data_IF_033771694986
#
_entry.id   IF_033771694986
#
_cell.length_a   1.000
_cell.length_b   1.000
_cell.length_c   1.000
_cell.angle_alpha   90.00
_cell.angle_beta   90.00
_cell.angle_gamma   90.00
#
_symmetry.space_group_name_H-M   'P 1'
#
loop_
_entity.id
_entity.type
_entity.pdbx_description
1 polymer ?
#
# COMPACT_ATOMS: atom_id res chain seq x y z
N UNK A 1 32.75 -45.94 43.12
CA UNK A 1 31.25 -44.82 42.52
C UNK A 1 32.00 -45.26 40.77
N UNK A 2 30.84 -46.39 40.00
CA UNK A 2 30.55 -46.12 38.90
C UNK A 2 29.76 -47.27 38.64
N UNK A 3 28.93 -46.69 38.51
CA UNK A 3 27.38 -47.22 37.42
C UNK A 3 27.46 -46.81 35.71
N UNK A 4 28.20 -47.47 35.34
CA UNK A 4 27.11 -47.65 33.32
C UNK A 4 26.71 -47.62 32.98
N UNK A 5 25.57 -46.85 32.05
CA UNK A 5 24.44 -46.56 31.37
C UNK A 5 24.18 -47.42 30.81
N UNK A 6 22.92 -47.74 31.56
CA UNK A 6 22.09 -49.29 29.92
C UNK A 6 20.70 -48.07 29.32
N UNK A 7 21.17 -47.85 27.83
CA UNK A 7 20.33 -47.33 26.98
C UNK A 7 18.82 -48.03 26.78
N UNK A 8 17.97 -47.36 26.89
CA UNK A 8 16.67 -47.78 26.74
C UNK A 8 16.24 -47.06 25.04
N UNK A 9 16.43 -48.13 24.24
CA UNK A 9 16.13 -47.50 22.73
C UNK A 9 14.21 -47.59 22.91
N UNK A 10 13.50 -46.48 22.43
CA UNK A 10 12.25 -45.96 22.55
C UNK A 10 11.90 -46.00 21.40
N UNK A 11 11.49 -47.55 21.00
CA UNK A 11 10.83 -47.67 19.62
C UNK A 11 9.30 -47.06 18.90
N UNK A 12 9.31 -46.15 19.35
CA UNK A 12 8.00 -45.02 18.95
C UNK A 12 6.78 -45.93 17.92
N UNK A 13 5.50 -46.77 18.57
CA UNK A 13 4.72 -47.44 17.79
C UNK A 13 4.23 -45.82 16.73
N UNK A 14 4.01 -46.41 15.49
CA UNK A 14 3.27 -45.60 14.42
C UNK A 14 1.66 -45.94 14.46
N UNK A 15 0.92 -45.64 15.32
CA UNK A 15 -0.65 -45.63 15.51
C UNK A 15 -1.12 -45.07 14.04
N UNK A 16 -1.28 -45.97 12.97
CA UNK A 16 -2.06 -44.93 11.99
C UNK A 16 -3.23 -44.47 12.46
N UNK A 17 -3.76 -43.27 12.51
CA UNK A 17 -4.94 -42.49 12.93
C UNK A 17 -5.81 -42.93 11.61
N UNK A 18 -6.97 -43.94 11.50
CA UNK A 18 -7.86 -43.84 10.71
C UNK A 18 -8.92 -42.83 11.04
N UNK A 19 -8.61 -41.74 10.14
CA UNK A 19 -9.68 -40.72 9.94
C UNK A 19 -10.81 -41.08 10.17
N UNK A 20 -12.16 -41.31 10.64
CA UNK A 20 -13.50 -41.73 9.98
C UNK A 20 -13.97 -40.54 9.40
N UNK A 21 -14.22 -40.56 7.78
CA UNK A 21 -14.91 -39.47 7.39
C UNK A 21 -15.94 -39.44 7.52
N UNK A 22 -16.41 -38.46 7.87
CA UNK A 22 -18.25 -38.22 8.15
C UNK A 22 -18.80 -37.95 7.00
N UNK A 23 -19.47 -39.31 6.48
CA UNK A 23 -20.47 -38.70 5.32
C UNK A 23 -21.25 -37.37 5.44
N UNK A 24 -21.37 -37.05 4.97
CA UNK A 24 -22.30 -35.81 5.10
C UNK A 24 -23.86 -36.19 4.91
N UNK A 25 -24.46 -36.25 6.16
CA UNK A 25 -25.70 -36.86 5.35
C UNK A 25 -26.66 -36.45 4.52
N UNK A 26 -26.78 -37.43 3.32
CA UNK A 26 -27.41 -37.32 2.15
C UNK A 26 -29.00 -36.43 2.06
N UNK A 27 -29.60 -36.34 3.01
CA UNK A 27 -30.81 -35.11 3.65
C UNK A 27 -29.87 -34.11 3.19
N UNK A 28 -28.96 -33.52 3.75
CA UNK A 28 -28.47 -32.20 3.78
C UNK A 28 -27.71 -31.80 2.66
N UNK A 29 -27.28 -32.58 1.85
CA UNK A 29 -26.26 -32.13 0.39
C UNK A 29 -27.52 -32.28 -0.48
N UNK A 30 -28.68 -32.81 -0.31
CA UNK A 30 -30.19 -32.51 -1.26
C UNK A 30 -30.82 -31.34 -0.79
N UNK A 31 -31.22 -30.79 0.17
CA UNK A 31 -31.41 -29.19 0.84
C UNK A 31 -30.17 -28.60 0.04
N UNK A 32 -28.68 -28.75 0.19
CA UNK A 32 -28.58 -27.51 -0.09
C UNK A 32 -28.56 -27.35 -2.15
N UNK A 33 -28.65 -28.50 -2.77
CA UNK A 33 -28.60 -28.60 -3.79
C UNK A 33 -30.07 -27.72 -4.21
N UNK A 34 -31.02 -27.70 -3.88
CA UNK A 34 -32.56 -27.72 -3.67
C UNK A 34 -32.40 -25.84 -3.66
N UNK A 35 -31.81 -25.93 -2.56
CA UNK A 35 -31.60 -23.93 -2.66
C UNK A 35 -30.66 -23.16 -3.58
N UNK A 36 -29.89 -24.15 -4.14
CA UNK A 36 -28.76 -24.23 -5.08
C UNK A 36 -29.44 -23.80 -6.68
N UNK A 37 -30.44 -24.79 -7.00
CA UNK A 37 -31.28 -24.52 -7.81
C UNK A 37 -31.91 -23.90 -7.94
N UNK A 38 -33.01 -23.50 -6.82
CA UNK A 38 -33.66 -22.60 -6.75
C UNK A 38 -33.11 -20.75 -6.92
N UNK A 39 -31.83 -20.81 -6.73
CA UNK A 39 -31.07 -19.74 -6.39
C UNK A 39 -30.60 -19.20 -7.96
N UNK A 40 -30.12 -20.13 -8.57
CA UNK A 40 -29.81 -20.40 -10.47
C UNK A 40 -31.16 -20.09 -11.01
N UNK A 41 -32.44 -20.68 -10.64
CA UNK A 41 -33.49 -20.16 -11.05
C UNK A 41 -34.00 -18.76 -11.21
N UNK A 42 -33.95 -18.11 -10.18
CA UNK A 42 -34.24 -16.82 -10.02
C UNK A 42 -33.14 -15.96 -10.34
N UNK A 43 -31.89 -16.12 -10.31
CA UNK A 43 -31.11 -15.43 -11.48
C UNK A 43 -31.17 -15.56 -12.47
N UNK A 44 -31.41 -16.83 -13.22
CA UNK A 44 -32.02 -16.98 -14.69
C UNK A 44 -33.58 -15.96 -15.38
N UNK A 45 -34.18 -16.09 -14.16
CA UNK A 45 -35.33 -15.03 -14.07
C UNK A 45 -35.42 -13.99 -14.21
N UNK A 46 -34.77 -13.37 -13.24
CA UNK A 46 -33.91 -11.81 -13.32
C UNK A 46 -33.45 -11.79 -14.60
N UNK A 47 -32.20 -12.58 -15.10
CA UNK A 47 -31.92 -12.32 -16.90
C UNK A 47 -32.73 -12.11 -17.61
N UNK A 48 -33.87 -12.82 -18.00
CA UNK A 48 -34.71 -12.88 -18.81
C UNK A 48 -35.63 -11.76 -18.68
N UNK A 49 -35.84 -11.00 -17.18
CA UNK A 49 -37.00 -9.79 -16.66
C UNK A 49 -35.91 -8.39 -17.53
N UNK A 50 -34.60 -8.61 -17.73
CA UNK A 50 -33.69 -7.64 -17.79
C UNK A 50 -33.80 -7.02 -19.40
N UNK A 51 -34.71 -8.15 -20.29
CA UNK A 51 -34.93 -7.31 -21.37
C UNK A 51 -36.16 -7.77 -21.59
N UNK A 52 -37.22 -6.75 -21.02
CA UNK A 52 -38.02 -6.57 -20.96
C UNK A 52 -38.90 -6.26 -23.02
N UNK A 53 -39.72 -6.59 -23.42
CA UNK A 53 -40.17 -5.50 -25.00
C UNK A 53 -40.10 -3.96 -24.56
N UNK A 54 -40.22 -3.94 -23.37
CA UNK A 54 -40.32 -1.93 -23.03
C UNK A 54 -38.49 -1.55 -23.50
N UNK A 55 -37.62 -2.25 -22.52
CA UNK A 55 -35.99 -1.83 -22.78
C UNK A 55 -35.94 -1.96 -24.15
N UNK A 56 -36.43 -2.76 -25.51
CA UNK A 56 -36.61 -3.61 -26.47
C UNK A 56 -37.27 -1.96 -27.54
N UNK A 57 -38.05 -2.00 -26.94
CA UNK A 57 -38.72 -0.54 -27.89
C UNK A 57 -37.89 0.93 -27.51
N UNK A 58 -37.29 0.93 -26.27
CA UNK A 58 -36.23 2.12 -26.14
C UNK A 58 -35.00 2.05 -26.31
N UNK A 59 -34.84 0.78 -26.77
CA UNK A 59 -33.59 0.38 -27.44
C UNK A 59 -33.60 0.74 -29.06
N UNK A 60 -34.88 0.79 -29.48
CA UNK A 60 -35.04 0.99 -30.77
C UNK A 60 -35.18 2.58 -31.31
N UNK A 61 -35.94 3.32 -30.11
CA UNK A 61 -35.76 4.03 -30.08
C UNK A 61 -34.56 5.66 -30.32
N UNK A 62 -33.43 4.65 -29.84
CA UNK A 62 -32.13 5.18 -29.75
C UNK A 62 -31.98 5.40 -31.20
N UNK A 63 -31.33 6.18 -31.55
CA UNK A 63 -30.89 6.91 -33.09
C UNK A 63 -29.73 6.75 -33.00
N UNK A 64 -29.10 5.37 -33.60
CA UNK A 64 -27.44 5.32 -33.49
C UNK A 64 -26.93 6.67 -34.22
N UNK A 65 -26.10 7.37 -33.88
CA UNK A 65 -25.61 8.48 -33.98
C UNK A 65 -24.30 8.53 -34.74
N UNK A 66 -23.73 8.15 -35.63
CA UNK A 66 -22.71 7.64 -36.48
C UNK A 66 -21.63 8.96 -35.52
N UNK A 67 -20.70 8.83 -34.56
CA UNK A 67 -19.76 9.88 -34.45
C UNK A 67 -18.62 10.23 -35.44
N UNK A 68 -18.87 10.09 -36.45
CA UNK A 68 -18.04 10.05 -37.68
C UNK A 68 -18.25 11.02 -38.05
N UNK A 69 -19.90 11.15 -38.43
CA UNK A 69 -20.41 12.42 -39.22
C UNK A 69 -20.86 13.55 -37.84
N UNK A 70 -20.77 13.81 -37.10
CA UNK A 70 -20.19 15.13 -35.97
C UNK A 70 -19.27 15.68 -36.54
N UNK A 71 -19.72 17.25 -37.42
CA UNK A 71 -18.22 17.79 -37.71
C UNK A 71 -17.77 18.15 -35.40
N UNK A 72 -16.70 18.53 -35.82
CA UNK A 72 -15.66 18.64 -34.43
C UNK A 72 -16.22 19.94 -34.07
N UNK A 73 -17.27 19.96 -33.53
CA UNK A 73 -17.81 20.40 -32.60
C UNK A 73 -16.71 21.60 -32.18
N UNK A 74 -16.74 23.18 -32.97
CA UNK A 74 -15.70 24.04 -31.92
C UNK A 74 -16.46 24.44 -30.97
N UNK A 75 -15.54 24.15 -29.99
CA UNK A 75 -15.96 24.65 -28.32
C UNK A 75 -16.56 25.58 -27.82
N UNK A 76 -17.02 26.56 -28.80
CA UNK A 76 -17.99 27.61 -28.74
C UNK A 76 -19.72 26.96 -29.08
N UNK A 77 -19.18 25.65 -29.32
CA UNK A 77 -21.04 25.13 -29.96
C UNK A 77 -21.46 23.84 -29.00
N UNK A 78 -20.81 23.58 -28.24
CA UNK A 78 -21.19 22.55 -27.08
C UNK A 78 -22.23 23.23 -26.14
N UNK A 79 -23.39 22.67 -25.94
CA UNK A 79 -23.78 22.86 -24.58
C UNK A 79 -23.08 23.53 -23.24
N UNK A 80 -23.53 24.55 -22.24
CA UNK A 80 -22.69 24.82 -21.88
C UNK A 80 -22.01 24.09 -20.27
N UNK A 81 -23.15 22.69 -20.11
CA UNK A 81 -22.70 21.85 -19.00
C UNK A 81 -21.67 20.92 -19.59
N UNK A 82 -21.46 20.05 -20.81
CA UNK A 82 -20.89 20.07 -21.37
C UNK A 82 -18.99 20.73 -20.97
N UNK A 83 -19.18 21.79 -21.42
CA UNK A 83 -17.91 23.02 -21.26
C UNK A 83 -17.99 22.88 -19.67
N UNK A 84 -18.58 23.02 -19.08
CA UNK A 84 -18.42 23.03 -17.63
C UNK A 84 -17.79 21.66 -17.05
N UNK A 85 -18.25 20.94 -17.23
CA UNK A 85 -17.99 19.39 -16.94
C UNK A 85 -16.18 18.73 -17.19
N UNK A 86 -16.06 19.55 -18.70
CA UNK A 86 -14.85 19.16 -19.19
C UNK A 86 -13.78 20.50 -18.16
N UNK A 87 -14.03 21.65 -17.82
CA UNK A 87 -13.13 22.23 -17.01
C UNK A 87 -13.25 22.04 -16.01
N UNK A 88 -14.21 21.23 -15.13
CA UNK A 88 -14.50 20.35 -14.09
C UNK A 88 -13.51 19.11 -14.05
N UNK A 89 -13.48 18.57 -15.08
CA UNK A 89 -12.29 17.21 -15.40
C UNK A 89 -10.71 17.30 -15.71
N UNK A 90 -10.56 18.44 -16.30
CA UNK A 90 -9.13 18.89 -16.27
C UNK A 90 -8.87 19.48 -14.86
N UNK A 91 -9.59 20.18 -13.96
CA UNK A 91 -9.20 20.86 -13.08
C UNK A 91 -8.86 19.77 -12.07
N UNK A 92 -9.86 18.69 -11.90
CA UNK A 92 -10.12 17.52 -10.84
C UNK A 92 -8.34 16.83 -12.08
N UNK A 93 -8.05 16.39 -13.09
CA UNK A 93 -6.74 15.89 -13.66
C UNK A 93 -5.71 16.72 -12.70
N UNK A 94 -5.48 18.21 -12.77
CA UNK A 94 -4.16 18.80 -12.57
C UNK A 94 -4.09 19.01 -11.09
N UNK A 95 -5.34 19.04 -10.61
CA UNK A 95 -5.47 18.44 -9.04
C UNK A 95 -4.63 17.66 -8.80
N UNK A 96 -5.13 16.60 -9.40
CA UNK A 96 -4.42 14.56 -8.96
C UNK A 96 -2.81 15.32 -8.76
N UNK A 97 -2.60 15.78 -10.12
CA UNK A 97 -1.24 15.56 -10.69
C UNK A 97 -0.45 16.46 -9.71
N UNK A 98 -1.25 17.25 -9.58
CA UNK A 98 -0.22 17.99 -8.45
C UNK A 98 0.02 17.80 -7.02
N UNK A 99 -1.16 16.98 -6.57
CA UNK A 99 -1.01 15.98 -5.48
C UNK A 99 0.40 15.42 -5.21
N UNK A 100 0.16 14.57 -6.75
CA UNK A 100 1.26 13.17 -6.99
C UNK A 100 2.24 13.91 -7.06
N UNK A 101 2.59 14.65 -7.49
CA UNK A 101 3.73 15.46 -7.57
C UNK A 101 4.76 16.29 -6.04
N UNK A 102 3.77 16.26 -5.36
CA UNK A 102 3.71 16.68 -4.60
C UNK A 102 4.82 16.21 -3.23
N UNK A 103 3.72 14.61 -3.42
CA UNK A 103 3.97 13.64 -2.85
C UNK A 103 5.61 13.23 -3.25
N UNK A 104 5.66 13.07 -4.35
CA UNK A 104 7.34 12.54 -4.99
C UNK A 104 8.14 13.27 -4.79
N UNK A 105 8.09 14.82 -4.61
CA UNK A 105 9.17 16.06 -4.03
C UNK A 105 9.30 15.92 -3.15
N UNK A 106 7.96 15.20 -2.13
CA UNK A 106 8.84 14.96 -0.42
C UNK A 106 9.47 13.74 -0.38
N UNK A 107 9.17 12.62 -0.79
CA UNK A 107 10.11 11.66 -0.81
C UNK A 107 11.41 11.62 -1.41
N UNK A 108 11.40 12.76 -2.72
CA UNK A 108 12.79 12.57 -3.38
C UNK A 108 13.62 13.39 -2.24
N UNK A 109 13.12 14.55 -1.84
CA UNK A 109 13.57 15.43 -0.01
C UNK A 109 14.01 14.38 0.94
N UNK A 110 13.54 13.08 1.28
CA UNK A 110 13.61 12.13 2.21
C UNK A 110 14.60 12.12 1.81
N UNK A 111 14.94 11.53 0.71
CA UNK A 111 15.88 10.58 0.35
C UNK A 111 16.67 11.12 0.03
N UNK A 112 17.58 12.35 -0.29
CA UNK A 112 18.43 13.24 -0.34
C UNK A 112 18.77 13.53 1.30
N UNK A 113 17.74 13.30 2.17
CA UNK A 113 18.07 13.79 3.55
C UNK A 113 19.02 12.59 3.88
N UNK A 114 18.65 11.60 3.65
CA UNK A 114 19.19 9.93 4.26
C UNK A 114 20.50 9.54 3.67
N UNK A 115 20.70 10.27 1.86
CA UNK A 115 21.82 9.93 1.17
C UNK A 115 22.69 10.93 1.76
N UNK A 116 22.67 11.75 2.05
CA UNK A 116 23.32 13.19 2.78
C UNK A 116 24.07 12.85 4.39
N UNK A 117 23.34 12.09 5.35
CA UNK A 117 23.03 11.73 6.33
C UNK A 117 24.18 10.56 6.62
N UNK A 118 23.88 9.79 5.32
CA UNK A 118 24.80 8.40 5.07
C UNK A 118 26.43 8.67 4.93
N UNK A 119 26.25 9.84 4.01
CA UNK A 119 27.85 10.45 3.67
C UNK A 119 28.76 11.05 4.57
N UNK A 120 27.59 11.69 5.32
CA UNK A 120 28.15 12.60 6.45
C UNK A 120 29.11 11.38 7.69
N UNK A 121 28.09 10.84 8.12
CA UNK A 121 28.24 9.49 8.92
C UNK A 121 29.70 9.09 8.42
N UNK A 122 29.73 8.40 7.20
CA UNK A 122 31.31 7.69 6.29
C UNK A 122 32.13 8.57 6.42
N UNK A 123 31.82 10.02 6.59
CA UNK A 123 33.28 11.10 6.38
C UNK A 123 33.37 10.95 7.80
N UNK A 124 32.35 11.27 8.67
CA UNK A 124 32.95 11.17 10.11
C UNK A 124 33.55 9.76 10.87
N UNK A 125 33.32 8.65 10.52
CA UNK A 125 33.90 7.18 10.51
C UNK A 125 35.54 7.71 10.23
N UNK A 126 35.19 8.19 8.81
CA UNK A 126 36.85 8.05 8.10
C UNK A 126 37.78 8.60 9.12
N UNK A 127 37.11 9.78 9.33
CA UNK A 127 38.09 10.99 10.28
C UNK A 127 38.23 10.77 11.69
N UNK A 128 37.56 10.08 12.36
CA UNK A 128 38.08 8.80 13.66
C UNK A 128 38.40 8.07 13.09
N UNK A 129 38.86 7.28 11.81
CA UNK A 129 39.94 5.97 11.45
C UNK A 129 41.38 6.98 11.26
N UNK A 130 41.26 8.25 10.95
CA UNK A 130 42.65 9.15 10.88
C UNK A 130 43.35 9.92 11.48
N UNK A 131 42.64 10.32 12.96
CA UNK A 131 42.87 10.53 14.16
C UNK A 131 44.03 9.63 14.80
N UNK A 132 44.75 9.17 14.07
CA UNK A 132 46.02 7.99 15.03
C UNK A 132 46.83 9.57 15.75
N UNK A 133 46.86 9.86 16.98
CA UNK A 133 48.37 10.69 17.41
C UNK A 133 49.71 10.61 16.76
N UNK A 134 50.16 11.49 16.26
CA UNK A 134 51.65 11.65 15.38
C UNK A 134 52.40 11.12 16.54
N UNK A 135 52.95 10.36 16.51
CA UNK A 135 54.33 9.93 17.22
C UNK A 135 55.39 10.78 16.84
N UNK A 136 55.30 11.19 17.90
CA UNK A 136 57.19 12.43 18.01
C UNK A 136 58.21 12.24 17.11
N UNK A 137 58.23 12.37 15.90
CA UNK A 137 59.78 12.35 15.37
C UNK A 137 59.84 14.31 14.48
N UNK A 138 60.60 15.06 15.33
CA UNK A 138 60.78 16.33 14.79
C UNK A 138 61.55 16.31 13.54
N UNK A 139 61.59 16.93 12.37
CA UNK A 139 62.18 17.55 11.31
C UNK A 139 61.54 19.23 10.52
N UNK A 140 62.35 19.69 10.94
CA UNK A 140 61.55 21.43 10.38
C UNK A 140 61.36 21.27 9.09
N UNK A 141 60.54 21.42 8.05
CA UNK A 141 61.09 22.43 6.84
C UNK A 141 60.01 23.05 6.71
N UNK A 142 59.99 24.75 6.87
CA UNK A 142 58.88 25.73 6.23
C UNK A 142 58.64 26.20 5.32
N UNK A 143 57.70 26.07 4.67
CA UNK A 143 57.61 26.88 3.72
C UNK A 143 56.09 27.88 3.85
N UNK A 144 56.12 29.12 3.89
CA UNK A 144 55.26 30.21 4.00
C UNK A 144 53.98 30.49 2.65
N UNK A 145 53.03 29.91 2.90
CA UNK A 145 52.45 30.84 1.47
C UNK A 145 50.56 31.42 1.84
N UNK A 146 50.54 32.95 2.56
CA UNK A 146 49.68 33.66 2.74
C UNK A 146 48.12 33.57 2.90
N UNK A 147 47.90 33.91 3.97
CA UNK A 147 46.53 34.29 4.17
C UNK A 147 45.95 35.14 3.05
N UNK A 148 44.52 35.04 3.09
CA UNK A 148 43.83 36.22 2.89
C UNK A 148 42.11 35.68 3.35
N UNK A 149 42.03 36.52 4.75
CA UNK A 149 40.96 36.87 5.27
C UNK A 149 39.43 37.15 4.43
N UNK A 150 38.16 36.21 4.88
CA UNK A 150 37.11 37.08 5.31
C UNK A 150 36.35 36.67 6.12
N UNK A 151 36.34 36.93 7.55
CA UNK A 151 35.39 36.95 7.95
C UNK A 151 33.97 37.39 7.91
N UNK A 152 32.91 35.94 7.75
CA UNK A 152 31.41 36.11 8.12
C UNK A 152 31.34 35.23 9.04
N UNK A 153 31.19 36.12 10.61
CA UNK A 153 30.82 34.89 11.93
C UNK A 153 29.14 35.07 11.50
N UNK A 154 28.60 33.73 12.49
CA UNK A 154 27.80 33.59 13.41
C UNK A 154 26.38 34.62 12.93
N UNK A 155 25.53 33.49 12.27
CA UNK A 155 23.96 33.48 12.96
C UNK A 155 23.26 32.31 12.14
N UNK A 156 23.55 31.39 12.24
CA UNK A 156 22.39 29.64 11.89
C UNK A 156 22.34 29.56 12.94
N UNK A 157 21.56 30.05 13.94
CA UNK A 157 20.35 29.19 15.03
C UNK A 157 20.49 27.78 14.37
N UNK A 158 21.08 26.73 14.46
CA UNK A 158 20.81 25.56 14.51
C UNK A 158 19.51 24.99 14.98
N UNK A 159 18.28 25.04 14.47
CA UNK A 159 16.89 24.71 14.35
C UNK A 159 17.56 22.91 13.99
N UNK A 160 17.84 22.52 15.31
CA UNK A 160 17.80 20.59 15.16
C UNK A 160 16.82 20.03 14.49
N UNK A 161 16.24 20.46 13.24
CA UNK A 161 15.88 19.88 12.49
C UNK A 161 15.65 18.31 12.78
N UNK A 162 14.52 17.77 13.89
CA UNK A 162 14.26 16.64 14.06
C UNK A 162 14.21 16.20 13.46
N UNK A 163 15.05 14.85 12.52
CA UNK A 163 14.88 14.37 11.21
C UNK A 163 14.19 12.85 12.22
N UNK A 164 12.80 12.95 11.59
CA UNK A 164 11.54 11.80 12.08
C UNK A 164 12.86 10.39 11.46
N UNK A 165 12.83 9.77 12.59
CA UNK A 165 13.14 8.36 12.15
C UNK A 165 12.59 7.72 11.12
N UNK A 166 12.90 6.94 10.73
CA UNK A 166 12.80 5.86 9.70
C UNK A 166 12.27 4.81 9.86
N UNK A 167 10.88 4.93 10.47
CA UNK A 167 10.25 3.89 11.55
C UNK A 167 9.62 3.29 10.79
N UNK A 168 9.49 1.99 10.20
CA UNK A 168 8.43 1.38 9.66
C UNK A 168 6.84 1.80 9.71
N UNK A 169 6.37 1.75 9.25
CA UNK A 169 5.10 2.38 9.33
C UNK A 169 4.32 1.11 10.20
N UNK A 170 3.99 1.00 11.37
CA UNK A 170 3.47 -0.01 12.35
C UNK A 170 4.31 -0.15 13.60
N UNK A 171 5.89 0.21 13.79
CA UNK A 171 5.90 -0.29 15.03
C UNK A 171 5.85 0.49 16.28
N UNK A 172 4.89 1.65 16.21
CA UNK A 172 4.70 1.99 17.02
C UNK A 172 3.67 1.23 17.82
N UNK A 173 2.58 1.16 16.49
CA UNK A 173 1.36 0.93 17.19
C UNK A 173 1.63 -0.72 17.56
N UNK A 174 2.67 -1.81 17.33
CA UNK A 174 2.95 -2.94 17.71
C UNK A 174 3.71 -2.92 19.22
N UNK A 175 3.94 -1.84 19.17
CA UNK A 175 5.13 -1.69 21.20
C UNK A 175 4.04 -1.19 21.59
N UNK A 176 2.65 -0.07 21.78
CA UNK A 176 1.90 0.07 22.41
C UNK A 176 0.68 -1.12 22.14
N UNK A 177 0.31 -2.01 21.11
CA UNK A 177 -0.12 -2.94 21.62
C UNK A 177 0.42 -4.14 22.40
N UNK A 178 1.59 -4.40 22.56
CA UNK A 178 2.59 -5.47 23.37
C UNK A 178 2.49 -4.76 25.23
N UNK A 179 2.45 -3.28 25.00
CA UNK A 179 2.54 -2.60 26.25
C UNK A 179 1.01 -3.08 26.71
N UNK A 180 0.12 -3.06 26.24
CA UNK A 180 -1.75 -2.65 26.87
C UNK A 180 -1.89 -3.96 27.14
N UNK A 181 -1.48 -4.93 26.05
CA UNK A 181 -2.29 -5.89 25.93
C UNK A 181 -1.40 -7.55 26.14
N UNK A 182 -0.09 -7.31 25.81
CA UNK A 182 0.83 -8.20 26.66
C UNK A 182 0.80 -9.37 25.43
N UNK A 183 0.74 -10.26 26.21
CA UNK A 183 1.07 -11.80 25.16
C UNK A 183 -0.55 -12.22 24.31
N UNK A 184 -1.57 -11.15 24.70
CA UNK A 184 -2.46 -11.12 24.11
C UNK A 184 -3.13 -10.16 22.86
N UNK A 185 -1.55 -9.50 22.50
CA UNK A 185 -1.72 -8.17 21.30
C UNK A 185 -2.02 -8.71 20.65
N UNK A 186 -0.66 -9.71 19.86
CA UNK A 186 -1.52 -10.47 18.36
C UNK A 186 -2.66 -10.79 18.15
N UNK A 187 -3.65 -11.72 19.31
CA UNK A 187 -4.89 -11.84 19.47
C UNK A 187 -6.05 -11.05 19.04
N UNK A 188 -5.78 -9.79 19.86
CA UNK A 188 -6.37 -8.75 19.91
C UNK A 188 -6.08 -7.68 18.30
N UNK A 189 -5.18 -7.95 17.81
CA UNK A 189 -4.90 -7.03 16.63
C UNK A 189 -5.51 -8.03 15.27
N UNK A 190 -5.77 -9.13 15.62
CA UNK A 190 -5.89 -10.37 14.50
C UNK A 190 -7.80 -10.07 14.14
N UNK A 191 -8.08 -9.99 15.97
CA UNK A 191 -10.01 -9.41 15.71
C UNK A 191 -9.61 -8.01 15.51
N UNK A 192 -9.33 -7.06 15.53
CA UNK A 192 -9.71 -5.97 14.72
C UNK A 192 -9.28 -5.84 13.25
N UNK A 193 -8.09 -6.73 12.50
CA UNK A 193 -7.91 -6.52 11.69
C UNK A 193 -9.56 -7.43 10.84
N UNK A 194 -10.10 -8.47 11.40
CA UNK A 194 -10.72 -9.39 10.73
C UNK A 194 -11.69 -8.43 10.82
N UNK A 195 -12.79 -7.72 11.87
CA UNK A 195 -13.39 -6.71 12.02
C UNK A 195 -13.33 -5.91 10.66
N UNK A 196 -11.99 -4.94 10.74
CA UNK A 196 -11.91 -4.17 9.48
C UNK A 196 -11.93 -4.56 8.28
N UNK A 197 -11.55 -5.82 8.03
CA UNK A 197 -12.02 -6.29 6.53
C UNK A 197 -13.37 -6.98 6.46
N UNK A 198 -13.94 -6.95 7.22
CA UNK A 198 -15.68 -7.48 6.97
C UNK A 198 -16.34 -5.97 7.13
N UNK A 199 -16.09 -5.02 7.74
CA UNK A 199 -16.65 -3.57 7.48
C UNK A 199 -16.02 -2.95 5.69
N UNK A 200 -14.36 -3.29 5.35
CA UNK A 200 -14.22 -3.06 4.06
C UNK A 200 -15.18 -3.88 2.89
N UNK A 201 -15.24 -4.99 3.20
CA UNK A 201 -15.72 -5.95 2.33
C UNK A 201 -17.59 -5.14 2.31
N UNK A 202 -18.14 -4.74 3.20
CA UNK A 202 -19.39 -4.06 3.10
C UNK A 202 -19.43 -2.96 2.64
N UNK A 203 -18.83 -1.77 3.00
CA UNK A 203 -18.02 -0.58 2.29
C UNK A 203 -18.10 -1.11 0.67
N UNK A 204 -17.10 -2.18 0.73
CA UNK A 204 -17.15 -2.28 -1.39
C UNK A 204 -18.53 -3.05 -1.84
N UNK A 205 -19.15 -3.65 -1.19
CA UNK A 205 -20.44 -3.92 -1.84
C UNK A 205 -21.93 -3.13 -1.78
N UNK A 206 -21.67 -2.25 -1.04
CA UNK A 206 -22.51 -0.15 -0.77
C UNK A 206 -22.16 0.30 -2.11
N UNK A 207 -20.82 0.10 -2.22
CA UNK A 207 -20.05 1.05 -3.51
C UNK A 207 -18.90 0.55 -4.17
N UNK A 208 -19.20 -0.30 -5.13
CA UNK A 208 -18.70 -1.26 -5.59
C UNK A 208 -17.67 0.22 -6.39
N UNK A 209 -16.11 0.24 -5.50
CA UNK A 209 -15.01 0.84 -6.38
C UNK A 209 -15.08 0.00 -7.74
N UNK A 210 -15.86 1.06 -8.98
CA UNK A 210 -15.84 0.26 -10.55
C UNK A 210 -14.19 1.11 -10.50
N UNK A 211 -13.16 0.12 -10.56
CA UNK A 211 -12.22 0.63 -11.30
C UNK A 211 -12.29 1.19 -12.64
N UNK A 212 -11.52 2.16 -13.35
CA UNK A 212 -12.27 2.28 -15.06
C UNK A 212 -11.59 1.51 -15.51
N UNK A 213 -12.42 0.80 -16.02
CA UNK A 213 -12.23 -0.38 -16.86
C UNK A 213 -11.84 0.29 -18.23
N UNK A 214 -10.59 1.16 -18.44
CA UNK A 214 -10.38 1.96 -19.28
C UNK A 214 -9.75 0.67 -20.21
N UNK A 215 -10.43 0.98 -21.51
CA UNK A 215 -9.73 -0.88 -22.25
C UNK A 215 -8.16 0.23 -22.71
N UNK A 216 -7.22 -0.60 -22.34
CA UNK A 216 -6.17 -0.44 -22.87
C UNK A 216 -5.85 -0.91 -24.70
N UNK A 217 -5.80 0.88 -25.52
CA UNK A 217 -5.85 0.16 -26.96
C UNK A 217 -3.90 -0.60 -26.91
N UNK A 218 -4.07 -1.69 -27.63
CA UNK A 218 -2.58 -1.95 -27.82
C UNK A 218 -2.51 -1.83 -29.32
#
# INVERSE_FOLDING_TARGET
>A
MEKFKKSHESTCSNKKTKLKKYSKNSRTINRRNRRKRSKKAYFKMLRKERYSRGTLELCNSLQEFSVVDTPICSLNELPQEVIQWHNKDQVAYWKSRAICLELENKMLKDHLRNVYAQQIEYYDQNKEWQEVPPENDGRTIANEHNSSSTSIESEKKADKVKVVPNVPPGKHRLREMEKIYGDRAAKVMGMETALELNYQKLLEDECPIYWPNMPLKL
#
